data_IF_462481886798
#
_entry.id   IF_462481886798
#
_cell.length_a   1.000
_cell.length_b   1.000
_cell.length_c   1.000
_cell.angle_alpha   90.00
_cell.angle_beta   90.00
_cell.angle_gamma   90.00
#
_symmetry.space_group_name_H-M   'P 1'
#
loop_
_entity.id
_entity.type
_entity.pdbx_description
1 polymer ?
#
# COMPACT_ATOMS: atom_id res chain seq x y z
N UNK A 1 11.51 -15.75 8.85
CA UNK A 1 9.94 -14.99 9.06
C UNK A 1 9.85 -15.52 10.13
N UNK A 2 9.84 -17.26 10.67
CA UNK A 2 9.04 -17.63 12.27
C UNK A 2 9.75 -16.33 13.18
N UNK A 3 10.63 -15.51 13.17
CA UNK A 3 10.97 -14.62 14.10
C UNK A 3 10.81 -13.32 14.02
N UNK A 4 10.20 -13.08 12.68
CA UNK A 4 9.34 -11.85 12.88
C UNK A 4 7.90 -11.92 12.27
N UNK A 5 7.39 -13.16 12.87
CA UNK A 5 6.29 -13.09 12.53
C UNK A 5 5.64 -12.91 14.06
N UNK A 6 4.46 -12.75 14.63
CA UNK A 6 4.01 -12.13 15.59
C UNK A 6 2.65 -11.96 15.84
N UNK A 7 2.26 -11.19 16.04
CA UNK A 7 0.56 -11.03 15.69
C UNK A 7 0.45 -10.08 14.35
N UNK A 8 1.63 -9.63 14.32
CA UNK A 8 1.70 -8.56 12.50
C UNK A 8 3.21 -9.23 12.29
N UNK A 9 3.50 -9.35 10.88
CA UNK A 9 4.62 -9.58 10.26
C UNK A 9 5.32 -8.06 10.20
N UNK A 10 6.68 -8.08 11.06
CA UNK A 10 7.87 -6.87 11.23
C UNK A 10 8.95 -6.97 10.35
N UNK A 11 9.73 -5.72 10.30
CA UNK A 11 10.61 -5.67 9.56
C UNK A 11 11.87 -6.64 10.25
N UNK A 12 12.15 -6.95 10.99
CA UNK A 12 13.34 -7.57 11.86
C UNK A 12 13.31 -7.63 13.47
N UNK A 13 14.00 -8.76 14.19
CA UNK A 13 14.21 -8.61 15.55
C UNK A 13 15.29 -8.05 15.96
N UNK A 14 16.24 -7.31 15.15
CA UNK A 14 16.84 -6.95 16.00
C UNK A 14 17.09 -4.95 16.16
N UNK A 15 16.36 -4.78 15.07
CA UNK A 15 16.45 -3.10 14.81
C UNK A 15 15.47 -2.73 15.51
N UNK A 16 14.28 -1.69 14.31
CA UNK A 16 13.35 -1.49 14.40
C UNK A 16 12.13 -2.54 15.17
N UNK A 17 11.68 -3.49 14.74
CA UNK A 17 10.90 -4.22 15.40
C UNK A 17 9.31 -3.92 15.40
N UNK A 18 9.42 -3.18 14.10
CA UNK A 18 8.32 -2.42 13.92
C UNK A 18 7.65 -3.19 12.44
N UNK A 19 5.97 -2.60 12.14
CA UNK A 19 5.44 -3.14 11.20
C UNK A 19 5.94 -1.63 9.92
N UNK A 20 6.29 -2.15 9.14
CA UNK A 20 6.85 -1.83 7.76
C UNK A 20 6.11 -1.78 6.81
N UNK A 21 5.45 -0.97 5.83
CA UNK A 21 4.91 -1.68 4.36
C UNK A 21 5.49 -2.21 3.85
N UNK A 22 6.63 -1.70 3.33
CA UNK A 22 7.56 -2.11 2.04
C UNK A 22 8.38 -3.28 2.45
N UNK A 23 8.22 -4.06 3.54
CA UNK A 23 9.16 -4.93 4.66
C UNK A 23 7.79 -5.88 4.74
N UNK A 24 6.98 -5.89 4.95
CA UNK A 24 5.29 -6.63 5.29
C UNK A 24 5.21 -7.39 3.75
N UNK A 25 4.65 -6.32 3.21
CA UNK A 25 4.81 -7.12 1.11
C UNK A 25 5.70 -8.28 0.79
N UNK A 26 6.69 -7.94 1.27
CA UNK A 26 7.88 -9.57 0.96
C UNK A 26 7.41 -10.39 2.03
N UNK A 27 7.50 -10.17 3.14
CA UNK A 27 6.93 -11.21 4.04
C UNK A 27 5.46 -11.76 3.93
N UNK A 28 4.49 -11.30 3.43
CA UNK A 28 3.21 -11.52 2.73
C UNK A 28 3.30 -12.69 1.30
N UNK A 29 4.22 -12.37 0.50
CA UNK A 29 4.60 -13.07 -0.73
C UNK A 29 5.35 -14.56 0.09
N UNK A 30 6.16 -14.34 1.25
CA UNK A 30 6.76 -15.67 1.39
C UNK A 30 5.66 -16.53 2.45
N UNK A 31 4.49 -15.93 2.82
CA UNK A 31 3.76 -16.49 3.37
C UNK A 31 2.61 -17.06 2.55
N UNK A 32 2.19 -16.27 1.70
CA UNK A 32 1.42 -17.55 0.62
C UNK A 32 1.80 -18.87 -0.06
N UNK A 33 3.18 -18.49 0.33
CA UNK A 33 3.72 -19.48 -0.51
C UNK A 33 4.32 -21.11 0.74
N UNK A 34 4.36 -20.21 1.98
CA UNK A 34 4.90 -21.54 3.24
C UNK A 34 4.54 -21.76 4.14
N UNK A 35 3.43 -20.40 4.73
CA UNK A 35 2.73 -20.58 5.96
C UNK A 35 1.50 -21.01 5.88
N UNK A 36 0.53 -19.55 5.02
CA UNK A 36 -0.59 -19.75 4.91
C UNK A 36 -1.45 -18.76 5.24
N UNK A 37 -0.94 -18.31 6.42
CA UNK A 37 -1.41 -17.93 8.06
C UNK A 37 -2.08 -16.68 7.12
N UNK A 38 -3.32 -15.94 6.64
CA UNK A 38 -4.13 -15.52 6.17
C UNK A 38 -4.36 -14.10 7.47
N UNK A 39 -4.37 -14.66 8.24
CA UNK A 39 -5.17 -13.76 9.52
C UNK A 39 -4.12 -12.75 10.10
N UNK A 40 -2.86 -12.93 9.99
CA UNK A 40 -1.08 -12.27 10.38
C UNK A 40 -1.43 -10.97 9.28
N UNK A 41 -1.62 -11.70 7.65
CA UNK A 41 -1.64 -10.73 6.88
C UNK A 41 -2.64 -9.86 7.03
N UNK A 42 -4.05 -10.10 6.87
CA UNK A 42 -5.12 -9.08 7.57
C UNK A 42 -5.09 -8.46 8.24
N UNK A 43 -4.52 -8.33 9.70
CA UNK A 43 -4.02 -7.73 10.61
C UNK A 43 -3.24 -6.51 10.52
N UNK A 44 -1.91 -7.15 9.85
CA UNK A 44 -0.83 -6.52 9.45
C UNK A 44 -1.67 -5.26 8.32
N UNK A 45 -2.46 -5.92 7.26
CA UNK A 45 -3.16 -4.49 6.66
C UNK A 45 -3.98 -4.10 7.13
N UNK A 46 -4.44 -3.86 7.74
CA UNK A 46 -5.65 -3.53 8.72
C UNK A 46 -4.58 -2.58 9.09
N UNK A 47 -3.70 -2.66 10.21
CA UNK A 47 -2.87 -1.76 11.00
C UNK A 47 -2.00 -0.35 10.16
N UNK A 48 -1.05 -1.21 9.07
CA UNK A 48 -0.53 -0.27 8.57
C UNK A 48 -1.30 0.70 7.45
N UNK A 49 -2.57 0.95 7.54
CA UNK A 49 -3.44 1.86 7.31
C UNK A 49 -3.72 3.30 7.60
N UNK A 50 -3.40 2.92 9.43
CA UNK A 50 -3.65 3.60 10.42
C UNK A 50 -5.23 4.13 10.58
N UNK A 51 -5.79 5.33 11.13
CA UNK A 51 -6.58 5.84 11.65
C UNK A 51 -7.16 6.63 10.60
N UNK A 52 -8.65 7.00 10.60
CA UNK A 52 -9.24 8.35 9.56
C UNK A 52 -8.95 9.34 10.90
N UNK A 53 -9.56 10.76 10.04
CA UNK A 53 -8.57 11.05 8.61
C UNK A 53 -7.27 10.57 8.55
N UNK A 54 -7.18 10.51 7.18
CA UNK A 54 -5.65 10.17 6.89
C UNK A 54 -5.02 11.57 6.87
N UNK A 55 -3.72 11.62 7.46
CA UNK A 55 -3.10 12.88 7.67
C UNK A 55 -1.67 12.22 6.79
N UNK A 56 -1.14 11.22 6.67
CA UNK A 56 0.14 11.51 6.44
C UNK A 56 0.07 9.71 5.42
N UNK A 57 0.96 9.69 4.41
CA UNK A 57 1.64 8.06 3.46
C UNK A 57 1.75 7.14 5.32
N UNK A 58 1.52 5.86 4.58
CA UNK A 58 1.67 5.05 5.81
C UNK A 58 2.94 4.84 6.00
N UNK A 59 3.12 4.67 7.38
CA UNK A 59 4.43 4.86 7.85
C UNK A 59 5.36 6.14 7.36
N UNK A 60 4.72 7.56 6.90
CA UNK A 60 4.91 8.54 6.35
C UNK A 60 5.74 8.20 5.10
N UNK A 61 5.90 7.09 4.80
CA UNK A 61 6.99 6.81 3.43
C UNK A 61 6.00 6.77 2.25
N UNK A 62 6.07 7.52 0.82
CA UNK A 62 5.33 7.79 -0.19
C UNK A 62 5.07 6.53 -0.78
N UNK A 63 6.15 5.70 -1.15
CA UNK A 63 6.12 4.36 -1.63
C UNK A 63 5.00 2.97 -0.64
N UNK A 64 5.80 3.56 0.34
CA UNK A 64 4.56 2.55 1.35
C UNK A 64 3.27 2.50 1.58
N UNK A 65 2.61 3.68 1.00
CA UNK A 65 1.30 3.52 0.61
C UNK A 65 1.08 3.16 -0.59
N UNK A 66 2.02 3.09 -1.33
CA UNK A 66 1.21 1.94 -2.87
C UNK A 66 1.98 0.69 -2.25
N UNK A 67 2.87 -0.19 -1.51
CA UNK A 67 3.36 -1.13 -1.61
C UNK A 67 1.46 -1.79 -0.56
N UNK A 68 1.36 -0.57 0.14
CA UNK A 68 -0.25 -1.40 1.10
C UNK A 68 -1.30 -1.70 -0.02
N UNK A 69 -1.40 -0.66 -0.70
CA UNK A 69 -2.21 -1.43 -2.19
C UNK A 69 -1.99 -2.56 -2.54
N UNK A 70 -0.58 -2.43 -3.30
CA UNK A 70 -0.59 -3.78 -3.99
C UNK A 70 -0.41 -5.06 -2.85
N UNK A 71 -0.20 -4.79 -1.53
CA UNK A 71 -0.49 -6.11 -0.56
C UNK A 71 -1.74 -6.55 -0.76
N UNK A 72 -2.99 -5.67 -0.90
CA UNK A 72 -4.43 -5.84 -0.92
C UNK A 72 -4.74 -6.60 -2.34
N UNK A 73 -4.43 -6.14 -3.28
CA UNK A 73 -3.83 -7.14 -4.25
C UNK A 73 -3.89 -7.99 -4.53
N UNK A 74 -2.52 -8.39 -3.77
CA UNK A 74 -2.06 -10.07 -4.09
C UNK A 74 -2.71 -10.54 -2.76
N UNK A 75 -3.16 -10.08 -1.41
CA UNK A 75 -4.13 -10.84 -0.31
C UNK A 75 -4.48 -11.54 -1.28
N UNK A 76 -5.70 -10.78 -2.27
CA UNK A 76 -6.94 -10.94 -3.22
C UNK A 76 -6.67 -12.13 -3.90
N UNK A 77 -5.57 -12.12 -4.23
CA UNK A 77 -5.16 -12.74 -5.51
C UNK A 77 -5.09 -14.44 -5.14
N UNK A 78 -4.02 -14.41 -3.52
CA UNK A 78 -3.79 -15.46 -3.51
C UNK A 78 -5.21 -15.99 -2.45
N UNK A 79 -5.69 -15.53 -1.53
CA UNK A 79 -6.89 -15.76 -0.54
C UNK A 79 -8.29 -16.05 -1.52
N UNK A 80 -8.73 -15.19 -1.98
CA UNK A 80 -9.94 -15.33 -3.09
C UNK A 80 -11.10 -14.53 -1.53
N UNK A 81 -10.62 -14.31 -1.24
CA UNK A 81 -11.21 -13.38 0.42
C UNK A 81 -11.96 -11.86 0.27
N UNK A 82 -12.68 -12.17 -0.45
CA UNK A 82 -13.76 -10.65 -0.75
C UNK A 82 -14.08 -10.07 -0.10
N UNK A 83 -14.94 -11.00 0.97
CA UNK A 83 -15.05 -10.41 2.18
C UNK A 83 -14.55 -9.17 2.91
N UNK A 84 -12.95 -9.79 3.59
CA UNK A 84 -12.21 -9.09 3.68
C UNK A 84 -11.82 -7.87 2.48
N UNK A 85 -11.52 -7.56 1.60
CA UNK A 85 -11.44 -6.59 0.89
C UNK A 85 -12.54 -5.91 0.68
N UNK A 86 -13.65 -6.44 0.59
CA UNK A 86 -15.39 -5.15 0.37
C UNK A 86 -15.07 -4.47 1.95
N UNK A 87 -14.94 -5.29 3.09
CA UNK A 87 -14.70 -4.64 4.42
C UNK A 87 -13.61 -3.48 4.84
N UNK A 88 -12.77 -3.60 3.94
CA UNK A 88 -11.39 -2.69 4.07
C UNK A 88 -11.55 -1.67 2.84
N UNK A 89 -12.31 -1.91 2.09
CA UNK A 89 -12.61 -0.40 0.63
C UNK A 89 -12.73 0.44 1.10
N UNK A 90 -13.78 0.95 2.42
CA UNK A 90 -14.10 2.27 2.54
C UNK A 90 -12.68 3.04 3.54
N UNK A 91 -11.88 1.95 3.57
CA UNK A 91 -10.32 2.81 4.04
C UNK A 91 -9.43 3.28 3.36
N UNK A 92 -9.67 2.15 2.14
CA UNK A 92 -8.30 2.53 0.87
C UNK A 92 -9.09 3.93 0.14
N UNK A 93 -10.34 3.52 -0.11
CA UNK A 93 -10.74 5.17 -0.52
C UNK A 93 -10.64 6.32 0.03
N UNK A 94 -10.36 6.86 1.39
CA UNK A 94 -9.88 7.30 2.14
C UNK A 94 -8.18 7.62 2.14
N UNK A 95 -7.51 6.40 1.88
CA UNK A 95 -6.58 6.46 1.68
C UNK A 95 -6.14 6.74 0.04
N UNK A 96 -6.72 6.56 -0.67
CA UNK A 96 -6.49 7.09 -2.22
C UNK A 96 -7.31 8.87 -2.24
N UNK A 97 -7.85 8.83 -1.54
CA UNK A 97 -8.24 10.13 -1.59
C UNK A 97 -7.18 11.14 -1.16
N UNK A 98 -6.53 10.98 -0.23
CA UNK A 98 -5.34 11.72 0.07
C UNK A 98 -4.31 11.38 -0.72
N UNK A 99 -4.13 10.26 -1.24
CA UNK A 99 -2.93 10.59 -2.49
C UNK A 99 -3.20 11.27 -3.59
N UNK A 100 -4.50 11.30 -4.06
CA UNK A 100 -5.36 12.10 -5.16
C UNK A 100 -5.07 13.28 -4.89
N UNK A 101 -5.47 14.01 -3.67
CA UNK A 101 -5.17 15.00 -3.12
C UNK A 101 -3.98 15.96 -3.13
N UNK A 102 -2.49 15.07 -3.61
CA UNK A 102 -1.04 15.27 -3.42
C UNK A 102 -0.39 15.14 -4.59
N UNK A 103 -1.41 14.50 -5.86
CA UNK A 103 -0.87 14.63 -7.60
C UNK A 103 -1.07 16.51 -7.72
N UNK A 104 0.43 16.42 -8.67
CA UNK A 104 0.38 17.97 -9.09
C UNK A 104 -0.77 17.84 -10.20
N UNK A 105 -0.18 19.28 -11.28
CA UNK A 105 -1.43 19.59 -11.97
C UNK A 105 -1.50 18.99 -13.34
N UNK A 106 -0.40 17.95 -13.41
CA UNK A 106 -0.68 16.23 -14.77
C UNK A 106 -1.01 15.56 -14.40
N UNK A 107 -1.63 15.55 -13.09
CA UNK A 107 -2.46 13.83 -12.24
C UNK A 107 -1.17 13.58 -11.92
N UNK A 108 0.00 13.55 -12.10
CA UNK A 108 1.09 12.71 -11.46
C UNK A 108 1.76 12.80 -10.21
N UNK A 109 2.13 11.66 -9.44
CA UNK A 109 2.35 11.86 -7.96
C UNK A 109 3.95 12.60 -7.60
N UNK A 110 4.02 12.82 -6.92
CA UNK A 110 5.22 13.63 -6.51
C UNK A 110 5.70 14.28 -5.14
N UNK A 111 6.83 14.07 -3.97
CA UNK A 111 6.89 14.10 -2.71
C UNK A 111 6.66 15.99 -2.90
N UNK A 112 5.78 15.74 -1.61
CA UNK A 112 5.01 17.14 -0.90
C UNK A 112 6.23 17.60 0.58
N UNK A 113 5.72 18.76 0.77
CA UNK A 113 6.61 18.84 2.53
C UNK A 113 6.27 18.24 3.21
N UNK A 114 6.90 17.66 3.64
CA UNK A 114 6.53 15.92 4.47
C UNK A 114 6.58 14.83 4.53
N UNK A 115 6.64 14.49 3.04
CA UNK A 115 6.52 12.93 2.54
C UNK A 115 8.30 12.72 2.16
N UNK A 116 8.24 11.14 3.06
CA UNK A 116 9.53 10.85 2.92
C UNK A 116 9.53 9.77 1.21
N UNK A 117 9.89 10.08 0.36
CA UNK A 117 9.87 10.01 -1.22
C UNK A 117 11.21 8.71 -0.43
N UNK A 118 11.00 7.53 -0.45
CA UNK A 118 12.18 6.50 -0.29
C UNK A 118 12.87 5.73 -1.10
N UNK A 119 12.27 5.14 -2.05
CA UNK A 119 12.92 4.16 -3.10
C UNK A 119 13.73 3.23 -2.84
N UNK A 120 14.76 3.59 -2.43
CA UNK A 120 16.09 2.66 -1.14
C UNK A 120 16.75 3.59 -0.74
N UNK A 121 17.54 3.08 0.12
CA UNK A 121 18.67 3.41 0.79
C UNK A 121 20.03 4.45 -0.03
N UNK A 122 19.70 4.56 -1.37
CA UNK A 122 21.20 5.24 -2.14
C UNK A 122 21.23 6.86 -1.94
N UNK A 123 20.64 7.61 -1.10
CA UNK A 123 20.96 8.87 -0.66
C UNK A 123 22.50 9.41 -0.92
N UNK A 124 21.96 10.49 -1.80
CA UNK A 124 23.15 10.94 -2.62
C UNK A 124 23.74 10.31 -3.54
N UNK A 125 22.98 9.51 -4.49
CA UNK A 125 23.50 8.45 -5.55
C UNK A 125 22.28 9.28 -6.45
N UNK A 126 20.69 9.28 -6.01
CA UNK A 126 19.51 9.11 -6.17
C UNK A 126 19.11 10.97 -6.18
N UNK A 127 18.64 11.60 -7.29
CA UNK A 127 17.89 12.50 -7.06
C UNK A 127 16.25 12.08 -6.94
N UNK A 128 15.87 11.97 -5.96
CA UNK A 128 14.51 11.56 -5.52
C UNK A 128 13.39 12.79 -5.15
N UNK A 129 13.57 13.85 -6.27
CA UNK A 129 12.06 14.85 -6.15
C UNK A 129 11.84 15.08 -7.85
N UNK A 130 10.75 15.44 -7.20
CA UNK A 130 9.90 15.86 -8.47
C UNK A 130 9.16 14.48 -9.22
N UNK A 131 8.56 14.52 -10.47
CA UNK A 131 7.89 12.85 -10.88
C UNK A 131 8.62 11.74 -10.94
N UNK A 132 8.96 10.93 -10.01
CA UNK A 132 10.00 10.06 -10.23
C UNK A 132 8.97 8.92 -10.85
N UNK A 133 9.47 8.34 -12.41
CA UNK A 133 9.01 7.44 -12.94
C UNK A 133 8.76 6.23 -11.98
N UNK A 134 9.58 5.93 -11.04
CA UNK A 134 9.56 4.45 -9.93
C UNK A 134 7.91 5.03 -8.93
N UNK A 135 7.78 6.19 -8.23
CA UNK A 135 6.16 6.10 -8.29
C UNK A 135 5.05 5.90 -8.99
N UNK A 136 5.28 6.85 -10.15
CA UNK A 136 4.21 6.56 -11.05
C UNK A 136 3.88 5.17 -11.80
N UNK A 137 4.98 4.20 -11.26
CA UNK A 137 4.54 2.81 -11.64
C UNK A 137 3.74 2.06 -10.64
N UNK A 138 4.09 2.70 -9.32
CA UNK A 138 3.61 2.06 -8.20
C UNK A 138 2.16 2.85 -7.61
N UNK A 139 1.90 4.24 -8.38
CA UNK A 139 0.50 4.64 -8.20
C UNK A 139 -0.47 3.73 -9.40
N UNK A 140 0.18 3.93 -10.63
CA UNK A 140 -0.73 3.29 -11.52
C UNK A 140 -1.29 1.81 -10.83
N UNK A 141 -0.67 0.82 -10.42
CA UNK A 141 -0.45 -0.41 -10.24
C UNK A 141 -1.78 -0.28 -8.95
N UNK A 142 -1.55 0.69 -7.97
CA UNK A 142 -2.76 1.09 -6.83
C UNK A 142 -3.99 1.15 -7.78
N UNK A 143 -3.95 2.13 -8.09
CA UNK A 143 -5.10 2.69 -9.38
C UNK A 143 -5.65 1.51 -9.50
N UNK A 144 -5.28 0.25 -10.78
CA UNK A 144 -5.69 -0.72 -11.03
C UNK A 144 -5.97 -1.37 -9.52
N UNK A 145 -5.45 -1.58 -8.45
CA UNK A 145 -6.18 -2.08 -7.25
C UNK A 145 -7.14 -1.82 -6.68
N UNK A 146 -7.15 -0.75 -6.84
CA UNK A 146 -8.70 0.14 -6.77
C UNK A 146 -10.06 -0.19 -7.59
N UNK A 147 -9.44 -0.15 -9.32
CA UNK A 147 -10.30 -0.62 -9.86
C UNK A 147 -11.28 -1.83 -9.48
N UNK A 148 -9.81 -2.82 -9.23
CA UNK A 148 -10.19 -4.41 -8.62
C UNK A 148 -11.10 -4.32 -7.60
N UNK A 149 -10.85 -3.97 -6.42
CA UNK A 149 -11.50 -3.59 -5.38
C UNK A 149 -13.15 -2.84 -5.16
N UNK A 150 -12.91 -1.45 -5.82
CA UNK A 150 -14.24 -1.19 -6.14
C UNK A 150 -14.93 -2.16 -7.01
N UNK A 151 -14.66 -2.98 -7.73
CA UNK A 151 -15.47 -4.01 -8.30
C UNK A 151 -15.94 -5.22 -7.56
N UNK A 152 -15.11 -5.62 -6.81
CA UNK A 152 -15.78 -6.56 -5.73
C UNK A 152 -16.58 -5.78 -4.56
N UNK A 153 -16.48 -4.79 -4.31
CA UNK A 153 -17.63 -4.15 -3.20
C UNK A 153 -18.79 -3.45 -4.12
N UNK A 154 -18.95 -3.89 -5.09
CA UNK A 154 -19.86 -3.20 -6.06
C UNK A 154 -20.34 -1.45 -6.48
N UNK A 155 -18.88 -1.17 -6.14
CA UNK A 155 -19.17 0.42 -6.77
C UNK A 155 -18.38 0.65 -8.23
N UNK A 156 -19.45 0.72 -8.71
CA UNK A 156 -18.96 0.76 -10.16
C UNK A 156 -18.04 2.36 -10.69
N UNK A 157 -18.83 3.37 -9.81
CA UNK A 157 -18.30 5.08 -9.96
C UNK A 157 -16.90 4.81 -9.80
N UNK A 158 -16.49 4.39 -8.67
CA UNK A 158 -15.32 4.30 -8.33
C UNK A 158 -13.86 3.45 -9.16
N UNK A 159 -14.89 2.23 -9.78
CA UNK A 159 -13.91 1.32 -10.85
C UNK A 159 -13.57 2.21 -12.38
N UNK A 160 -14.73 2.94 -13.00
CA UNK A 160 -14.60 3.67 -13.66
C UNK A 160 -13.54 4.98 -13.64
N UNK A 161 -13.52 5.73 -12.19
CA UNK A 161 -12.56 6.53 -12.06
C UNK A 161 -11.15 6.04 -11.80
N UNK A 162 -11.04 4.92 -11.44
CA UNK A 162 -9.82 4.46 -11.11
C UNK A 162 -9.11 4.06 -12.10
N UNK A 163 -9.78 3.36 -13.44
CA UNK A 163 -9.49 3.41 -14.43
C UNK A 163 -9.10 4.20 -15.40
N UNK A 164 -9.57 5.40 -14.87
CA UNK A 164 -9.84 6.96 -15.96
C UNK A 164 -8.22 7.53 -16.08
N UNK A 165 -7.51 7.41 -14.84
CA UNK A 165 -6.47 8.13 -14.01
C UNK A 165 -5.38 7.02 -14.30
N UNK A 166 -5.65 6.08 -14.70
CA UNK A 166 -4.15 5.06 -15.17
C UNK A 166 -4.01 6.02 -16.77
#
# INVERSE_FOLDING_TARGET
MHLTTREFFIDGIKRDRWVWSGDAIQSYLMNYYLFFDNETVKRTIWLLRGKDPVTSHSNTIMDYTFYWFLSIYDYYMYSGDKDFVTQLYPRMQSMMDYVLGRTNANGMVEGMTGDWVFVDWADGYLDKKGELSFEQVLFCKSLETMALCAGLAGNTADKTLSLIHI
#
